data_IF_705448994641
#
_entry.id   IF_705448994641
#
_cell.length_a   1.000
_cell.length_b   1.000
_cell.length_c   1.000
_cell.angle_alpha   90.00
_cell.angle_beta   90.00
_cell.angle_gamma   90.00
#
_symmetry.space_group_name_H-M   'P 1'
#
loop_
_entity.id
_entity.type
_entity.pdbx_description
1 polymer ?
#
# COMPACT_ATOMS: atom_id res chain seq x y z
N UNK A 1 -7.97 8.37 14.73
CA UNK A 1 -7.20 7.46 15.55
C UNK A 1 -8.51 6.32 14.88
N UNK A 2 -7.62 5.44 15.18
CA UNK A 2 -8.74 4.08 14.83
C UNK A 2 -8.85 3.49 16.25
N UNK A 3 -10.27 3.21 16.50
CA UNK A 3 -10.98 2.79 17.99
C UNK A 3 -9.92 1.60 18.40
N UNK A 4 -10.20 1.34 19.70
CA UNK A 4 -9.42 0.28 20.71
C UNK A 4 -10.30 -1.19 19.95
N UNK A 5 -10.97 -1.13 19.69
CA UNK A 5 -11.97 -2.61 18.65
C UNK A 5 -11.17 -3.01 17.60
N UNK A 6 -10.77 -1.60 17.01
CA UNK A 6 -10.14 -1.87 15.26
C UNK A 6 -9.04 -2.82 15.85
N UNK A 7 -7.58 -2.42 16.69
CA UNK A 7 -6.53 -2.52 17.31
C UNK A 7 -7.04 -4.04 17.64
N UNK A 8 -7.78 -4.53 18.52
CA UNK A 8 -8.14 -5.66 18.79
C UNK A 8 -8.51 -7.33 17.64
N UNK A 9 -8.91 -6.21 16.68
CA UNK A 9 -9.02 -7.35 15.69
C UNK A 9 -7.45 -7.22 14.65
N UNK A 10 -7.34 -6.18 14.72
CA UNK A 10 -6.30 -6.09 13.49
C UNK A 10 -5.04 -7.40 14.74
N UNK A 11 -4.73 -7.24 15.78
CA UNK A 11 -3.82 -8.42 16.20
C UNK A 11 -4.40 -9.77 16.44
N UNK A 12 -5.92 -9.79 16.25
CA UNK A 12 -6.38 -11.28 16.16
C UNK A 12 -6.14 -11.92 14.60
N UNK A 13 -5.97 -10.96 13.30
CA UNK A 13 -5.61 -11.56 12.33
C UNK A 13 -4.54 -12.64 11.87
N UNK A 14 -5.05 -13.75 11.17
CA UNK A 14 -3.61 -14.56 11.18
C UNK A 14 -3.10 -14.03 10.31
N UNK A 15 -1.61 -12.89 10.29
CA UNK A 15 -0.91 -12.19 9.15
C UNK A 15 0.63 -13.29 9.87
N UNK A 16 1.39 -12.99 8.55
CA UNK A 16 2.46 -13.48 8.75
C UNK A 16 3.30 -12.23 9.18
N UNK A 17 4.29 -11.58 9.57
CA UNK A 17 5.17 -10.87 10.16
C UNK A 17 5.26 -9.53 9.13
N UNK A 18 5.64 -9.85 7.78
CA UNK A 18 5.15 -8.81 7.02
C UNK A 18 4.03 -8.45 6.62
N UNK A 19 3.20 -8.75 6.32
CA UNK A 19 1.79 -8.75 6.09
C UNK A 19 1.18 -7.52 7.20
N UNK A 20 1.68 -7.85 8.65
CA UNK A 20 1.15 -7.21 9.68
C UNK A 20 2.16 -5.76 9.41
N UNK A 21 3.42 -5.86 9.70
CA UNK A 21 4.00 -4.90 9.36
C UNK A 21 3.53 -3.71 8.51
N UNK A 22 3.38 -4.35 7.33
CA UNK A 22 2.34 -3.22 6.56
C UNK A 22 1.52 -3.19 7.09
N UNK A 23 0.41 -3.69 6.83
CA UNK A 23 -0.80 -3.02 7.43
C UNK A 23 -0.74 -2.30 8.72
N UNK A 24 -0.15 -2.39 9.91
CA UNK A 24 0.83 -1.42 10.88
C UNK A 24 0.82 0.06 9.94
N UNK A 25 1.76 -0.14 9.26
CA UNK A 25 2.18 1.20 9.16
C UNK A 25 1.34 1.90 8.36
N UNK A 26 0.61 1.21 7.34
CA UNK A 26 -0.82 1.99 6.53
C UNK A 26 -1.83 2.78 7.50
N UNK A 27 -2.19 1.98 8.87
CA UNK A 27 -2.94 1.90 9.94
C UNK A 27 -2.09 3.21 10.44
N UNK A 28 -1.15 3.57 10.62
CA UNK A 28 -0.38 4.87 10.93
C UNK A 28 0.14 5.97 9.71
N UNK A 29 0.09 5.65 8.62
CA UNK A 29 -0.10 6.40 7.74
C UNK A 29 1.71 6.57 7.56
N UNK A 30 2.42 5.66 7.85
CA UNK A 30 3.63 5.69 7.68
C UNK A 30 4.66 4.87 6.52
N UNK A 31 3.64 4.51 6.03
CA UNK A 31 3.75 3.72 4.34
C UNK A 31 5.12 4.52 3.32
N UNK A 32 5.78 4.00 2.78
CA UNK A 32 6.92 5.17 1.65
C UNK A 32 6.25 5.22 0.56
N UNK A 33 5.86 7.21 0.79
CA UNK A 33 5.46 7.59 -0.82
C UNK A 33 5.90 7.94 -1.63
N UNK A 34 6.02 7.44 -3.04
CA UNK A 34 6.55 7.43 -4.17
C UNK A 34 7.22 9.15 -4.64
N UNK A 35 6.04 10.05 -4.07
CA UNK A 35 5.84 11.51 -4.36
C UNK A 35 7.07 11.93 -2.60
N UNK A 36 6.80 11.80 -2.00
CA UNK A 36 8.21 11.80 -0.93
C UNK A 36 9.39 11.75 -1.41
N UNK A 37 9.57 10.54 -1.65
CA UNK A 37 10.89 10.03 -2.19
C UNK A 37 11.08 10.79 -3.68
N UNK A 38 10.42 10.83 -4.47
CA UNK A 38 10.50 12.23 -5.44
C UNK A 38 11.07 13.71 -4.96
N UNK A 39 10.58 13.82 -4.05
CA UNK A 39 11.09 15.35 -3.12
C UNK A 39 12.20 14.86 -2.67
N UNK A 40 12.46 14.07 -1.76
CA UNK A 40 13.85 14.07 -1.54
C UNK A 40 15.02 13.48 -1.83
N UNK A 41 14.39 12.76 -3.03
CA UNK A 41 16.06 12.17 -3.48
C UNK A 41 15.51 12.26 -5.40
N UNK A 42 15.72 13.35 -6.00
CA UNK A 42 14.69 13.37 -7.28
C UNK A 42 15.17 12.80 -8.35
N UNK A 43 17.00 12.58 -8.48
CA UNK A 43 17.97 11.62 -8.94
C UNK A 43 17.73 10.62 -9.03
N UNK A 44 17.05 9.88 -8.00
CA UNK A 44 17.19 8.36 -7.98
C UNK A 44 15.05 8.14 -8.18
N UNK A 45 14.42 9.11 -8.19
CA UNK A 45 13.32 8.86 -7.80
C UNK A 45 12.85 9.55 -8.83
N UNK A 46 12.83 9.64 -10.63
CA UNK A 46 12.62 10.22 -11.57
C UNK A 46 10.66 10.84 -11.64
N UNK A 47 10.14 10.15 -10.39
CA UNK A 47 8.92 10.99 -10.84
C UNK A 47 7.72 10.43 -9.71
N UNK A 48 6.82 11.26 -9.45
CA UNK A 48 6.05 11.39 -8.40
C UNK A 48 5.22 10.08 -8.37
N UNK A 49 4.68 9.76 -8.86
CA UNK A 49 3.61 9.09 -10.12
C UNK A 49 3.52 7.38 -9.00
N UNK A 50 2.19 6.69 -9.22
CA UNK A 50 2.60 5.32 -9.16
C UNK A 50 3.43 4.47 -9.78
N UNK A 51 4.25 3.74 -9.11
CA UNK A 51 5.22 3.08 -10.17
C UNK A 51 4.75 1.81 -11.03
N UNK A 52 3.23 1.51 -10.73
CA UNK A 52 2.72 0.92 -11.37
C UNK A 52 1.75 0.74 -12.59
N UNK A 53 1.26 2.36 -12.28
CA UNK A 53 0.17 2.56 -13.60
C UNK A 53 0.89 4.09 -13.83
N UNK A 54 1.81 4.57 -13.27
CA UNK A 54 2.46 6.11 -13.66
C UNK A 54 1.32 7.03 -14.61
N UNK A 55 0.02 7.07 -13.38
CA UNK A 55 -1.17 7.75 -13.94
C UNK A 55 -1.62 8.68 -12.96
N UNK A 56 -1.57 8.51 -11.44
CA UNK A 56 -2.02 9.12 -10.70
C UNK A 56 -0.81 8.89 -9.32
N UNK A 57 -1.06 10.35 -8.12
CA UNK A 57 0.13 10.58 -7.41
C UNK A 57 -0.18 9.63 -6.58
N UNK A 58 1.30 8.83 -6.04
CA UNK A 58 1.47 7.92 -4.95
C UNK A 58 0.57 8.07 -3.48
N UNK A 59 -0.94 7.65 -3.40
CA UNK A 59 -1.09 7.44 -1.88
C UNK A 59 -1.10 6.16 -1.57
N UNK A 60 -0.67 5.82 -0.41
CA UNK A 60 -0.71 4.67 0.25
C UNK A 60 -2.46 3.69 -0.24
N UNK A 61 -3.61 4.46 -0.59
CA UNK A 61 -4.85 3.71 -0.65
C UNK A 61 -4.69 3.09 -1.74
N UNK A 62 -4.10 4.50 -2.99
CA UNK A 62 -3.96 4.23 -4.24
C UNK A 62 -2.68 2.97 -4.42
N UNK A 63 -1.72 3.03 -3.90
CA UNK A 63 -0.78 1.59 -3.84
C UNK A 63 -1.34 0.39 -3.42
N UNK A 64 -1.81 0.34 -2.27
CA UNK A 64 -2.49 -0.87 -1.84
C UNK A 64 -3.63 -1.58 -3.02
N UNK A 65 -4.94 -0.90 -3.00
CA UNK A 65 -6.12 -1.59 -3.09
C UNK A 65 -6.47 -0.31 -4.53
N UNK A 66 -6.44 1.06 -4.74
CA UNK A 66 -7.47 1.64 -6.28
C UNK A 66 -6.24 1.69 -7.37
N UNK A 67 -5.08 1.08 -7.48
CA UNK A 67 -4.13 0.89 -8.60
C UNK A 67 -4.98 0.19 -9.38
N UNK A 68 -5.50 0.78 -10.82
CA UNK A 68 -6.18 -0.22 -11.85
C UNK A 68 -5.02 -1.75 -12.39
N UNK A 69 -3.79 -1.00 -12.64
CA UNK A 69 -2.97 -2.20 -12.86
C UNK A 69 -3.02 -3.49 -11.94
N UNK A 70 -3.02 -3.16 -10.89
CA UNK A 70 -2.79 -3.67 -9.15
C UNK A 70 -3.66 -4.68 -9.17
N UNK A 71 -5.35 -4.58 -9.68
CA UNK A 71 -6.17 -4.41 -8.70
C UNK A 71 -6.45 -6.00 -10.30
N UNK A 72 -6.17 -5.99 -11.45
CA UNK A 72 -6.26 -6.66 -12.72
C UNK A 72 -5.26 -7.77 -11.95
N UNK A 73 -4.14 -7.44 -11.54
CA UNK A 73 -3.35 -8.48 -11.21
C UNK A 73 -3.57 -9.02 -9.89
N UNK A 74 -4.17 -8.35 -9.32
CA UNK A 74 -4.72 -9.16 -7.92
C UNK A 74 -6.07 -10.36 -8.41
N UNK A 75 -6.85 -9.81 -9.28
CA UNK A 75 -8.19 -10.76 -10.26
C UNK A 75 -7.71 -12.06 -10.32
N UNK A 76 -6.53 -11.69 -11.22
CA UNK A 76 -6.24 -12.94 -11.95
C UNK A 76 -5.58 -13.94 -10.83
N UNK A 77 -4.57 -13.64 -9.89
CA UNK A 77 -4.39 -13.97 -8.46
C UNK A 77 -5.59 -15.23 -7.71
N UNK A 78 -6.67 -14.00 -7.39
CA UNK A 78 -7.78 -14.46 -6.88
C UNK A 78 -8.71 -15.74 -7.46
N UNK A 79 -8.77 -15.11 -8.73
CA UNK A 79 -9.49 -16.33 -9.72
C UNK A 79 -8.60 -17.73 -10.19
N UNK A 80 -7.41 -17.54 -9.95
CA UNK A 80 -6.51 -18.72 -10.51
C UNK A 80 -6.24 -19.59 -8.96
N UNK A 81 -5.85 -18.77 -7.98
CA UNK A 81 -5.47 -19.72 -6.95
C UNK A 81 -6.88 -19.16 -5.28
N UNK A 82 -7.74 -18.66 -5.47
CA UNK A 82 -8.60 -18.70 -4.32
C UNK A 82 -9.84 -19.13 -4.80
#
# INVERSE_FOLDING_TARGET
>A
SLAATSWKFFWFLSLICIQRNVIYRFILGCIPRRRLLHRIMPTVFDSPWCPVCLSVEHFPSHLFFHCPSKEKAWQGVIFEFL
#
